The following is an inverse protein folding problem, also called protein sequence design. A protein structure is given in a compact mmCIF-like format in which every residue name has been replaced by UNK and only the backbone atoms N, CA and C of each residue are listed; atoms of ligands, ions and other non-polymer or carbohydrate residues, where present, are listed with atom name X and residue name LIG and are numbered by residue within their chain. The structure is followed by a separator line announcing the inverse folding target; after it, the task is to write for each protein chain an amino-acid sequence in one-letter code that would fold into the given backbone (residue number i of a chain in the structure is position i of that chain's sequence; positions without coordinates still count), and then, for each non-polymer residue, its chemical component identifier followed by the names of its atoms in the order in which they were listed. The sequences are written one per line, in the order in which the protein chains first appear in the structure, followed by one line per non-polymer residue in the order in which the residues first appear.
data_IF_529217645742
#
_entry.id   IF_529217645742
#
_cell.length_a   1.000
_cell.length_b   1.000
_cell.length_c   1.000
_cell.angle_alpha   90.00
_cell.angle_beta   90.00
_cell.angle_gamma   90.00
#
_symmetry.space_group_name_H-M   'P 1'
#
loop_
_entity.id
_entity.type
_entity.pdbx_description
1 polymer ?
#
# COMPACT_ATOMS: atom_id res chain seq x y z
N UNK A 1 13.84 -32.35 56.18
CA UNK A 1 14.36 -31.77 54.53
C UNK A 1 13.98 -30.89 53.78
N UNK A 2 12.54 -31.18 54.31
CA UNK A 2 11.18 -30.61 53.21
C UNK A 2 11.09 -28.70 53.68
N UNK A 3 11.75 -28.45 55.01
CA UNK A 3 11.47 -27.29 55.01
C UNK A 3 13.66 -26.43 54.27
N UNK A 4 14.04 -26.92 54.24
CA UNK A 4 15.22 -26.55 53.92
C UNK A 4 15.20 -26.36 52.31
N UNK A 5 14.03 -27.28 51.62
CA UNK A 5 13.83 -27.34 50.05
C UNK A 5 13.18 -25.90 49.83
N UNK A 6 12.42 -26.04 50.75
CA UNK A 6 11.34 -24.77 50.80
C UNK A 6 11.37 -23.09 50.98
N UNK A 7 12.53 -23.25 51.82
CA UNK A 7 13.56 -22.03 51.85
C UNK A 7 14.28 -21.39 50.17
N UNK A 8 15.26 -22.61 50.05
CA UNK A 8 15.54 -22.50 48.54
C UNK A 8 14.57 -22.31 47.35
N UNK A 9 13.42 -22.64 47.77
CA UNK A 9 12.67 -22.61 46.32
C UNK A 9 12.00 -20.71 46.39
N UNK A 10 11.44 -20.70 48.08
CA UNK A 10 11.45 -19.00 47.85
C UNK A 10 12.68 -18.18 47.43
N UNK A 11 13.82 -18.74 47.95
CA UNK A 11 15.20 -17.43 47.74
C UNK A 11 15.45 -17.43 45.91
N UNK A 12 14.85 -18.90 45.50
CA UNK A 12 15.27 -18.59 43.72
C UNK A 12 13.75 -17.58 43.37
N UNK A 13 12.88 -17.92 43.60
CA UNK A 13 11.73 -16.79 43.51
C UNK A 13 12.03 -15.17 43.57
N UNK A 14 12.69 -14.87 44.34
CA UNK A 14 13.08 -13.35 45.15
C UNK A 14 14.34 -13.01 44.06
N UNK A 15 14.90 -13.97 43.18
CA UNK A 15 16.14 -13.69 42.11
C UNK A 15 15.52 -13.35 40.77
N UNK A 16 14.09 -14.19 40.41
CA UNK A 16 13.02 -13.77 39.18
C UNK A 16 12.74 -12.61 39.49
N UNK A 17 12.56 -11.79 40.66
CA UNK A 17 11.72 -10.65 40.72
C UNK A 17 13.35 -8.74 40.70
N UNK A 18 14.35 -9.15 40.70
CA UNK A 18 15.61 -8.53 39.87
C UNK A 18 14.91 -8.17 38.40
N UNK A 19 14.30 -7.11 38.76
CA UNK A 19 13.79 -6.24 37.83
C UNK A 19 15.28 -6.04 37.11
N UNK A 20 14.71 -6.39 35.34
CA UNK A 20 16.09 -6.15 34.54
C UNK A 20 15.87 -4.81 34.47
N UNK A 21 17.31 -3.67 34.62
CA UNK A 21 16.95 -2.62 34.51
C UNK A 21 16.70 -2.43 33.19
N UNK A 22 15.84 -1.99 32.04
CA UNK A 22 16.06 -1.70 30.72
C UNK A 22 16.63 -0.54 31.05
N UNK A 23 18.15 -0.65 30.76
CA UNK A 23 18.66 0.93 30.67
C UNK A 23 18.34 2.19 30.29
N UNK A 24 17.39 2.92 30.49
CA UNK A 24 16.64 3.94 29.86
C UNK A 24 17.90 4.84 29.83
N UNK A 25 17.61 5.54 28.56
CA UNK A 25 18.40 7.18 28.21
C UNK A 25 17.86 7.79 29.38
N UNK A 26 19.21 8.28 30.40
CA UNK A 26 19.29 9.10 31.16
C UNK A 26 18.73 10.39 31.27
N UNK A 27 18.57 11.19 29.89
CA UNK A 27 18.64 12.42 29.05
C UNK A 27 17.35 12.69 28.76
N UNK A 28 16.30 11.65 28.48
CA UNK A 28 15.15 11.69 27.74
C UNK A 28 13.82 12.27 29.08
N UNK A 29 13.98 12.45 30.13
CA UNK A 29 13.06 12.68 31.74
C UNK A 29 12.29 14.34 30.97
N UNK A 30 11.33 14.38 31.17
CA UNK A 30 10.14 15.56 30.67
C UNK A 30 9.98 15.90 29.49
N UNK A 31 11.05 14.92 28.55
CA UNK A 31 11.01 15.06 27.20
C UNK A 31 9.44 14.80 26.62
N UNK A 32 8.98 15.48 25.53
CA UNK A 32 7.28 15.06 25.57
C UNK A 32 7.26 13.78 24.47
N UNK A 33 8.25 13.00 23.86
CA UNK A 33 8.33 11.69 23.78
C UNK A 33 9.30 10.90 24.48
N UNK A 34 9.40 10.88 25.77
CA UNK A 34 10.26 10.15 26.42
C UNK A 34 9.40 8.54 26.29
N UNK A 35 8.14 8.42 26.87
CA UNK A 35 7.38 7.03 26.33
C UNK A 35 8.01 6.54 25.47
N UNK A 36 7.31 7.13 24.23
CA UNK A 36 7.77 6.64 22.43
C UNK A 36 9.24 6.39 22.31
N UNK A 37 10.14 6.90 22.92
CA UNK A 37 11.59 7.05 23.01
C UNK A 37 12.45 5.64 23.21
N UNK A 38 11.57 5.29 25.07
CA UNK A 38 11.94 4.02 25.37
C UNK A 38 11.37 2.84 24.85
N UNK A 39 10.43 2.92 24.27
CA UNK A 39 9.40 2.50 23.23
C UNK A 39 10.34 1.49 22.55
N UNK A 40 10.97 2.84 21.45
CA UNK A 40 11.76 2.37 20.49
C UNK A 40 13.58 2.17 21.06
N UNK A 41 13.77 2.25 21.84
CA UNK A 41 15.11 1.67 22.50
C UNK A 41 14.70 0.23 22.70
N UNK A 42 13.99 0.18 23.35
CA UNK A 42 13.30 -1.29 23.60
C UNK A 42 13.06 -1.96 22.53
N UNK A 43 12.97 -1.54 21.57
CA UNK A 43 12.55 -2.59 20.04
C UNK A 43 13.78 -2.72 19.25
N UNK A 44 15.15 -1.99 20.19
CA UNK A 44 16.76 -1.61 19.78
C UNK A 44 16.65 -1.18 18.13
N UNK A 45 15.41 -0.14 17.93
CA UNK A 45 15.37 0.75 17.12
C UNK A 45 16.44 2.02 17.10
N UNK A 46 16.35 2.13 18.09
CA UNK A 46 17.44 3.57 19.03
C UNK A 46 18.46 3.22 19.82
N UNK A 47 19.47 4.04 19.34
CA UNK A 47 20.74 3.78 19.68
C UNK A 47 21.02 5.02 20.53
N UNK A 48 21.85 5.49 21.59
CA UNK A 48 22.28 6.14 22.42
C UNK A 48 24.07 6.59 21.60
N UNK A 49 24.61 7.62 22.08
CA UNK A 49 25.21 8.28 21.56
C UNK A 49 26.92 7.13 22.41
N UNK A 50 27.28 6.26 21.32
CA UNK A 50 28.30 5.25 21.98
C UNK A 50 27.99 4.77 23.52
N UNK A 51 28.77 4.68 24.57
CA UNK A 51 29.25 4.30 25.41
C UNK A 51 28.05 4.51 26.29
N UNK A 52 27.75 5.80 26.56
CA UNK A 52 26.84 6.53 27.46
C UNK A 52 25.26 6.21 27.37
N UNK A 53 24.60 6.21 28.24
CA UNK A 53 22.92 5.98 28.40
C UNK A 53 22.09 7.65 27.92
N UNK A 54 22.81 7.78 27.34
CA UNK A 54 22.51 9.53 26.47
C UNK A 54 21.69 9.35 25.59
N UNK A 55 20.42 9.65 25.23
CA UNK A 55 19.85 9.61 23.80
C UNK A 55 20.22 11.15 22.95
N UNK A 56 20.10 12.18 24.06
CA UNK A 56 20.51 13.67 23.37
C UNK A 56 19.32 14.33 22.71
N UNK A 57 17.93 14.27 23.25
CA UNK A 57 16.98 14.76 22.13
C UNK A 57 16.73 15.76 21.75
N UNK A 58 17.09 16.70 22.20
CA UNK A 58 17.75 18.10 21.63
C UNK A 58 18.38 18.26 20.61
N UNK A 59 19.12 16.74 20.33
CA UNK A 59 20.42 16.85 18.73
C UNK A 59 19.53 16.99 17.67
N UNK A 60 20.69 17.45 16.56
CA UNK A 60 19.35 17.60 15.07
C UNK A 60 19.99 16.02 14.79
N UNK A 61 19.35 15.37 13.52
CA UNK A 61 19.64 14.62 12.62
C UNK A 61 20.09 15.12 11.50
N UNK A 62 21.22 13.61 11.04
CA UNK A 62 22.13 13.79 9.80
C UNK A 62 21.18 13.31 9.08
N UNK A 63 21.21 13.65 7.39
CA UNK A 63 20.81 12.80 6.31
C UNK A 63 20.95 11.38 6.98
N UNK A 64 22.04 10.72 7.04
CA UNK A 64 22.13 9.66 7.18
C UNK A 64 21.63 8.72 8.93
N UNK A 65 21.61 9.54 9.71
CA UNK A 65 20.71 8.91 10.79
C UNK A 65 19.42 8.95 10.52
N UNK A 66 18.39 9.53 10.09
CA UNK A 66 17.53 9.90 9.56
C UNK A 66 16.57 8.39 8.92
N UNK A 67 17.08 8.77 8.05
CA UNK A 67 16.97 7.69 6.64
C UNK A 67 17.35 5.98 7.13
N UNK A 68 17.94 6.07 7.71
CA UNK A 68 18.79 4.86 8.65
C UNK A 68 17.52 4.25 10.04
N UNK A 69 17.20 5.59 10.48
CA UNK A 69 16.26 5.53 11.66
C UNK A 69 14.94 4.90 11.03
N UNK A 70 14.28 5.71 9.75
CA UNK A 70 13.34 5.56 8.95
C UNK A 70 13.18 3.65 8.37
N UNK A 71 14.23 3.51 8.02
CA UNK A 71 14.50 1.56 7.35
C UNK A 71 14.16 0.91 8.56
N UNK A 72 15.19 0.82 9.24
CA UNK A 72 15.01 0.15 10.58
C UNK A 72 13.86 0.11 11.46
N UNK A 73 13.20 1.24 11.65
CA UNK A 73 12.11 1.65 12.36
C UNK A 73 10.73 0.94 11.71
N UNK A 74 10.85 1.19 10.64
CA UNK A 74 9.69 0.33 9.90
C UNK A 74 10.33 -1.00 9.05
N UNK A 75 11.02 -1.05 9.32
CA UNK A 75 11.57 -2.75 9.26
C UNK A 75 11.57 -3.00 7.90
N UNK A 76 11.93 -2.05 6.32
CA UNK A 76 12.06 -2.15 5.41
C UNK A 76 13.10 -2.78 4.96
N UNK A 77 13.01 -3.54 4.00
CA UNK A 77 13.82 -4.55 3.65
C UNK A 77 13.81 -4.72 1.94
N UNK A 78 14.49 -5.13 1.51
CA UNK A 78 14.76 -5.96 -0.29
C UNK A 78 15.04 -7.31 0.04
N UNK A 79 14.71 -8.32 0.87
CA UNK A 79 14.60 -9.61 0.58
C UNK A 79 13.72 -10.59 -0.72
N UNK A 80 12.90 -9.55 -0.82
CA UNK A 80 11.90 -10.03 -2.11
C UNK A 80 12.84 -9.68 -3.51
N UNK A 81 14.11 -9.08 -3.30
CA UNK A 81 14.00 -8.97 -4.74
C UNK A 81 15.54 -9.32 -5.35
N UNK A 82 15.23 -9.63 -6.54
CA UNK A 82 16.74 -10.79 -7.38
C UNK A 82 17.50 -9.67 -7.58
N UNK A 83 18.83 -9.77 -7.52
CA UNK A 83 20.09 -8.79 -7.92
C UNK A 83 20.92 -10.01 -8.82
N UNK A 84 21.05 -10.05 -9.94
CA UNK A 84 22.37 -10.06 -10.87
C UNK A 84 23.61 -9.63 -10.06
N UNK A 85 23.62 -8.66 -9.58
CA UNK A 85 24.99 -7.75 -8.85
C UNK A 85 24.56 -7.31 -7.49
N UNK A 86 24.64 -7.33 -6.79
CA UNK A 86 25.33 -6.97 -5.35
C UNK A 86 24.78 -5.19 -5.68
N UNK A 87 23.78 -4.73 -5.01
CA UNK A 87 23.57 -3.51 -5.44
C UNK A 87 24.64 -2.71 -4.51
N UNK A 88 25.13 -1.48 -4.82
CA UNK A 88 26.14 -0.33 -4.37
C UNK A 88 25.03 0.76 -4.10
N UNK A 89 25.26 1.76 -3.00
CA UNK A 89 24.74 2.89 -2.82
C UNK A 89 25.37 3.65 -3.73
N UNK A 90 26.20 3.95 -3.84
CA UNK A 90 27.04 4.73 -5.73
C UNK A 90 26.10 4.41 -7.08
N UNK A 91 25.37 3.79 -6.49
CA UNK A 91 24.71 2.69 -8.26
C UNK A 91 23.38 4.18 -8.10
N UNK A 92 22.97 4.91 -6.79
CA UNK A 92 21.79 5.42 -6.55
C UNK A 92 22.49 7.44 -5.97
N UNK A 93 23.37 6.81 -5.45
CA UNK A 93 23.86 7.97 -4.54
C UNK A 93 25.45 8.71 -5.08
N UNK A 94 26.21 8.98 -6.15
CA UNK A 94 26.92 9.01 -6.51
C UNK A 94 27.97 9.12 -5.63
N UNK A 95 28.37 10.33 -4.91
CA UNK A 95 28.94 10.98 -3.64
C UNK A 95 28.84 10.33 -2.21
N UNK A 96 28.39 9.34 -2.55
CA UNK A 96 28.69 8.27 -0.97
C UNK A 96 29.49 7.42 -0.81
N UNK A 97 29.87 6.58 0.09
CA UNK A 97 30.55 5.77 0.37
C UNK A 97 29.95 4.32 0.71
N UNK A 98 30.55 3.62 0.03
CA UNK A 98 29.68 1.99 -0.03
C UNK A 98 29.90 1.23 1.10
N UNK A 99 30.94 1.69 2.14
CA UNK A 99 31.44 1.01 3.11
C UNK A 99 31.61 1.90 4.56
N UNK A 100 30.45 2.82 3.94
CA UNK A 100 29.60 3.58 5.04
C UNK A 100 28.77 3.27 6.22
N UNK A 101 28.72 3.08 7.33
CA UNK A 101 27.88 2.38 8.21
C UNK A 101 26.54 2.29 7.77
N UNK A 102 25.82 3.74 6.94
CA UNK A 102 24.64 4.25 6.22
C UNK A 102 24.17 3.42 4.61
N UNK A 103 25.27 3.00 4.34
CA UNK A 103 25.49 2.25 2.89
C UNK A 103 24.38 1.50 2.59
N UNK A 104 23.74 0.52 3.78
CA UNK A 104 23.11 -0.75 3.32
C UNK A 104 21.47 0.10 3.98
N UNK A 105 21.50 1.09 4.72
CA UNK A 105 19.79 1.91 4.91
C UNK A 105 19.44 2.30 3.24
N UNK A 106 20.80 3.26 3.12
CA UNK A 106 20.55 4.29 1.51
C UNK A 106 19.42 2.91 0.56
N UNK A 107 20.67 1.93 0.33
CA UNK A 107 20.08 0.82 -0.80
C UNK A 107 18.69 0.74 -0.74
N UNK A 108 18.50 0.13 0.67
CA UNK A 108 17.15 -0.30 1.09
C UNK A 108 15.97 0.78 0.50
N UNK A 109 16.13 1.98 0.96
CA UNK A 109 15.42 2.95 1.22
C UNK A 109 15.46 3.47 -0.23
N UNK A 110 16.12 3.58 -1.09
CA UNK A 110 16.01 4.20 -2.43
C UNK A 110 15.06 3.02 -3.03
N UNK A 111 15.66 1.67 -3.17
CA UNK A 111 14.68 0.31 -3.16
C UNK A 111 13.09 0.18 -3.00
N UNK A 112 12.77 0.60 -1.60
CA UNK A 112 11.42 0.99 -1.06
C UNK A 112 11.38 2.58 -1.75
N UNK A 113 11.50 3.07 -2.54
CA UNK A 113 10.94 4.40 -2.70
C UNK A 113 11.04 5.48 -1.79
N UNK A 114 11.77 6.13 -0.89
CA UNK A 114 11.84 6.62 -0.21
C UNK A 114 12.06 8.09 -0.67
N UNK A 115 12.52 8.25 -1.89
CA UNK A 115 12.11 9.44 -2.85
C UNK A 115 13.33 10.27 -2.08
N UNK A 116 14.39 10.03 -2.36
CA UNK A 116 15.98 10.64 -1.76
C UNK A 116 16.64 11.27 -2.50
N UNK A 117 16.71 12.42 -2.59
CA UNK A 117 17.26 12.99 -3.78
C UNK A 117 18.83 12.88 -4.08
N UNK A 118 19.58 12.18 -5.42
CA UNK A 118 20.58 11.35 -5.91
C UNK A 118 22.00 12.47 -5.22
N UNK A 119 21.55 13.46 -4.78
CA UNK A 119 23.46 14.11 -4.46
C UNK A 119 23.31 14.71 -3.38
N UNK A 120 22.12 13.94 -2.47
CA UNK A 120 21.79 14.13 -0.97
C UNK A 120 23.45 13.80 -0.07
N UNK A 121 23.53 14.72 0.48
CA UNK A 121 25.04 15.28 1.55
C UNK A 121 24.63 13.80 2.79
N UNK A 122 25.18 12.84 2.58
CA UNK A 122 24.20 12.03 4.13
C UNK A 122 24.72 12.68 5.33
N UNK A 123 26.00 13.80 5.40
CA UNK A 123 26.15 14.41 7.07
C UNK A 123 25.49 15.77 6.95
N UNK A 124 24.93 16.14 5.94
CA UNK A 124 23.87 17.20 6.49
C UNK A 124 22.89 16.96 7.04
N UNK A 125 22.44 18.24 7.76
CA UNK A 125 21.48 18.12 8.77
C UNK A 125 19.99 18.55 8.03
N UNK A 126 19.38 17.11 8.64
CA UNK A 126 17.89 16.47 8.03
C UNK A 126 16.74 17.57 8.48
N UNK A 127 15.99 18.51 7.51
CA UNK A 127 14.81 19.69 7.47
C UNK A 127 13.64 18.67 8.62
N UNK A 128 12.77 18.93 8.80
CA UNK A 128 11.20 18.68 9.36
C UNK A 128 10.26 18.22 7.93
N UNK A 129 10.57 18.98 7.12
CA UNK A 129 9.89 18.46 5.77
C UNK A 129 10.00 17.15 5.14
N UNK A 130 11.72 17.23 4.93
CA UNK A 130 12.60 16.26 4.24
C UNK A 130 12.12 14.25 5.00
N UNK A 131 12.44 14.65 6.41
CA UNK A 131 11.99 13.67 7.70
C UNK A 131 10.33 13.34 6.86
N UNK A 132 9.87 14.38 7.18
CA UNK A 132 8.15 14.40 6.85
C UNK A 132 7.90 13.44 5.62
N UNK A 133 8.38 13.38 4.71
CA UNK A 133 8.56 13.40 3.44
C UNK A 133 8.86 11.56 3.69
N UNK A 134 10.22 11.20 3.77
CA UNK A 134 10.99 10.02 3.65
C UNK A 134 9.93 9.22 4.28
N UNK A 135 9.66 9.22 5.60
CA UNK A 135 8.75 9.06 6.62
C UNK A 135 7.57 8.62 5.66
N UNK A 136 6.65 9.73 5.32
CA UNK A 136 5.53 9.11 4.89
C UNK A 136 5.30 7.91 3.45
N UNK A 137 7.01 7.92 2.73
CA UNK A 137 6.95 7.04 1.77
C UNK A 137 7.08 5.89 2.28
N UNK A 138 7.96 5.77 3.06
CA UNK A 138 8.18 4.35 3.96
C UNK A 138 6.82 4.07 4.49
N UNK A 139 5.83 4.56 5.50
CA UNK A 139 4.97 4.35 5.28
C UNK A 139 3.58 3.81 4.34
N UNK A 140 4.18 4.48 2.86
CA UNK A 140 2.81 4.00 2.23
C UNK A 140 3.99 2.73 1.58
N UNK A 141 5.12 2.50 1.78
CA UNK A 141 5.23 0.77 1.24
C UNK A 141 4.92 -0.11 1.85
N UNK A 142 4.54 0.34 3.34
CA UNK A 142 3.90 -0.77 3.90
C UNK A 142 2.48 -1.50 3.57
N UNK A 143 1.84 -1.11 2.40
CA UNK A 143 0.60 -1.07 2.29
C UNK A 143 -0.21 0.28 1.78
N UNK A 144 -1.57 0.25 1.42
CA UNK A 144 -2.09 0.97 0.91
C UNK A 144 -3.19 1.40 1.84
N UNK A 145 -3.14 2.35 2.20
CA UNK A 145 -4.02 3.55 3.33
C UNK A 145 -5.03 4.32 2.54
N UNK A 146 -6.33 4.35 3.60
CA UNK A 146 -7.08 5.13 3.21
C UNK A 146 -7.01 6.30 4.37
N UNK A 147 -6.53 7.76 3.48
CA UNK A 147 -7.10 8.62 4.40
C UNK A 147 -7.54 10.04 4.08
N UNK A 148 -8.42 10.45 5.54
CA UNK A 148 -9.35 11.74 4.60
C UNK A 148 -8.66 12.72 3.95
N UNK A 149 -9.60 13.03 3.20
CA UNK A 149 -9.54 14.14 2.55
C UNK A 149 -9.71 15.66 2.93
N UNK A 150 -8.54 15.50 3.93
CA UNK A 150 -8.91 17.25 5.15
C UNK A 150 -7.75 17.82 4.87
N UNK A 151 -7.34 18.96 4.34
CA UNK A 151 -6.61 19.87 4.63
C UNK A 151 -6.16 20.73 5.90
N UNK A 152 -5.32 20.86 6.03
CA UNK A 152 -4.40 21.50 7.24
C UNK A 152 -3.91 22.82 6.90
N UNK A 153 -4.22 23.82 7.40
CA UNK A 153 -3.70 25.02 7.45
C UNK A 153 -2.31 25.21 8.22
N UNK A 154 -1.48 25.83 7.23
CA UNK A 154 0.07 26.01 7.60
C UNK A 154 0.03 27.47 7.59
N UNK A 155 0.56 28.02 8.82
CA UNK A 155 0.75 29.62 8.85
C UNK A 155 2.29 29.62 7.92
N UNK A 156 2.93 28.98 7.54
CA UNK A 156 3.90 28.85 7.34
C UNK A 156 4.24 28.02 5.96
N UNK A 157 3.12 27.61 5.49
CA UNK A 157 2.82 26.85 4.09
C UNK A 157 3.68 27.42 2.78
N UNK A 158 3.78 28.49 2.84
CA UNK A 158 4.23 29.73 1.47
C UNK A 158 5.83 28.61 1.80
N UNK A 159 6.53 28.30 2.66
CA UNK A 159 8.27 27.81 3.15
C UNK A 159 8.16 26.42 2.81
N UNK A 160 6.97 25.50 2.73
CA UNK A 160 7.14 24.14 2.37
C UNK A 160 7.71 23.84 0.74
N UNK A 161 8.50 23.12 0.86
CA UNK A 161 8.87 22.65 -0.17
C UNK A 161 7.72 21.31 -1.10
N UNK A 162 6.88 22.12 -2.74
CA UNK A 162 5.58 21.75 -3.02
C UNK A 162 5.85 20.36 -3.00
N UNK A 163 6.11 19.28 -3.45
CA UNK A 163 6.55 18.12 -3.37
C UNK A 163 6.01 16.82 -2.06
N UNK A 164 6.62 17.74 -0.99
CA UNK A 164 6.42 17.18 0.52
C UNK A 164 5.30 17.73 1.21
N UNK A 165 4.48 18.99 0.42
CA UNK A 165 3.07 19.02 1.26
C UNK A 165 2.33 17.69 1.28
N UNK A 166 1.93 17.01 0.35
CA UNK A 166 1.14 15.89 0.80
C UNK A 166 1.65 15.03 2.12
N UNK A 167 2.77 14.98 1.90
CA UNK A 167 3.70 13.83 2.85
C UNK A 167 3.05 14.71 4.52
N UNK A 168 3.32 15.94 4.40
CA UNK A 168 3.45 16.72 6.04
C UNK A 168 1.73 16.77 5.89
N UNK A 169 0.86 17.06 5.14
CA UNK A 169 -0.55 16.97 5.03
C UNK A 169 -1.27 15.56 5.74
N UNK A 170 -0.74 14.31 5.40
CA UNK A 170 -1.12 13.01 5.73
C UNK A 170 -0.56 12.65 6.92
N UNK A 171 0.78 12.86 7.35
CA UNK A 171 1.18 12.76 8.89
C UNK A 171 0.43 14.00 9.88
N UNK A 172 0.19 15.24 9.31
CA UNK A 172 -0.60 15.94 10.16
C UNK A 172 -2.28 15.56 10.65
N UNK A 173 -2.51 14.81 9.55
CA UNK A 173 -4.20 14.15 9.45
C UNK A 173 -3.96 12.88 10.58
N UNK A 174 -3.00 11.87 10.24
CA UNK A 174 -2.68 11.01 11.08
C UNK A 174 -1.63 11.19 12.52
N UNK A 175 -2.00 12.58 12.71
CA UNK A 175 -1.50 12.95 13.94
C UNK A 175 -0.07 12.61 15.07
N UNK A 176 0.68 12.11 13.45
CA UNK A 176 1.99 11.66 13.69
C UNK A 176 2.81 12.65 14.00
N UNK A 177 2.67 13.51 13.32
CA UNK A 177 3.29 15.08 13.75
C UNK A 177 2.19 16.15 13.90
N UNK A 178 2.49 17.21 14.40
CA UNK A 178 1.79 18.20 15.04
C UNK A 178 2.34 19.64 14.68
N UNK A 179 1.45 20.56 14.40
CA UNK A 179 1.85 22.16 14.31
C UNK A 179 1.89 22.71 15.78
N UNK A 180 2.73 23.51 15.51
CA UNK A 180 3.20 24.25 16.88
C UNK A 180 1.95 24.95 17.37
N UNK A 181 2.01 26.04 18.29
CA UNK A 181 1.24 26.57 18.72
C UNK A 181 0.64 28.16 18.02
N UNK A 182 1.33 28.02 17.38
CA UNK A 182 0.94 29.35 16.54
C UNK A 182 1.08 29.00 15.19
N UNK A 183 0.43 27.91 15.26
CA UNK A 183 0.07 27.44 13.92
C UNK A 183 1.29 27.09 12.80
N UNK A 184 2.50 27.00 12.63
CA UNK A 184 3.66 26.22 12.40
C UNK A 184 3.92 24.92 12.34
N UNK A 185 4.75 24.76 10.94
CA UNK A 185 5.39 23.83 10.86
C UNK A 185 6.56 23.46 10.81
N UNK A 186 7.02 24.60 10.71
CA UNK A 186 8.70 24.94 10.71
C UNK A 186 9.03 24.09 9.66
N UNK A 187 9.08 23.69 8.29
CA UNK A 187 9.47 22.91 7.51
C UNK A 187 10.85 23.01 7.72
N UNK A 188 11.60 24.53 7.39
CA UNK A 188 13.08 24.13 7.16
C UNK A 188 13.78 24.01 8.09
N UNK A 189 13.31 23.85 9.76
CA UNK A 189 14.29 23.62 10.49
C UNK A 189 14.48 21.93 10.79
N UNK A 190 15.99 22.18 11.11
CA UNK A 190 16.84 20.68 11.69
C UNK A 190 15.64 20.31 12.36
N UNK A 191 15.62 18.79 11.73
CA UNK A 191 14.97 17.82 12.72
C UNK A 191 15.29 17.68 14.54
N UNK A 192 15.07 17.69 15.24
CA UNK A 192 15.63 17.04 16.42
C UNK A 192 15.50 15.49 16.77
N UNK A 193 16.08 14.59 17.45
CA UNK A 193 16.01 12.96 17.56
C UNK A 193 14.54 13.05 18.29
N UNK A 194 14.29 13.89 19.20
CA UNK A 194 12.99 13.51 19.88
C UNK A 194 11.99 13.41 18.70
N UNK A 195 11.88 14.86 18.28
CA UNK A 195 10.82 15.10 17.48
C UNK A 195 10.87 13.70 16.36
N UNK A 196 12.19 13.36 15.52
CA UNK A 196 12.22 12.16 14.85
C UNK A 196 11.88 10.73 15.54
N UNK A 197 12.14 10.66 16.66
CA UNK A 197 11.84 9.57 17.38
C UNK A 197 10.28 9.57 17.83
N UNK A 198 9.59 10.46 18.08
CA UNK A 198 7.96 10.78 18.08
C UNK A 198 7.29 10.56 17.01
N UNK A 199 7.34 10.87 15.86
CA UNK A 199 7.12 10.85 14.59
C UNK A 199 7.27 9.20 14.21
N UNK A 200 8.56 8.55 14.04
CA UNK A 200 8.79 6.89 13.85
C UNK A 200 8.17 6.19 14.48
N UNK A 201 8.29 6.27 15.83
CA UNK A 201 6.98 5.81 17.11
C UNK A 201 5.42 5.91 16.29
N UNK A 202 4.83 7.01 15.88
CA UNK A 202 3.78 7.09 15.65
C UNK A 202 3.44 6.46 14.35
N UNK A 203 4.20 6.49 13.13
CA UNK A 203 3.98 5.55 12.25
C UNK A 203 4.22 4.13 12.31
N UNK A 204 4.94 3.62 13.39
CA UNK A 204 5.20 2.42 13.70
C UNK A 204 3.77 1.78 14.44
N UNK A 205 3.38 2.07 14.86
CA UNK A 205 2.26 2.06 15.51
C UNK A 205 0.60 2.25 14.70
N UNK A 206 0.92 2.82 13.32
CA UNK A 206 -0.16 3.18 12.58
C UNK A 206 -0.35 2.00 11.78
N UNK A 207 1.25 1.87 11.22
CA UNK A 207 1.08 0.73 10.82
C UNK A 207 0.86 -0.53 10.94
N UNK A 208 1.66 -0.69 11.84
CA UNK A 208 0.54 -2.18 13.16
C UNK A 208 -0.71 -2.06 13.72
N UNK A 209 -1.34 -1.15 13.44
CA UNK A 209 -3.01 -0.91 14.02
C UNK A 209 -3.74 -0.47 12.47
N UNK A 210 -3.37 -0.64 11.48
CA UNK A 210 -4.06 -0.21 10.61
C UNK A 210 -3.97 -1.17 9.47
N UNK A 211 -5.28 -1.78 9.13
CA UNK A 211 -5.40 -2.92 7.60
C UNK A 211 -4.64 -2.05 6.85
N UNK A 212 -4.16 -2.75 5.51
CA UNK A 212 -4.17 -2.04 4.50
C UNK A 212 -5.37 -2.26 3.74
N UNK A 213 -5.74 -1.06 2.87
CA UNK A 213 -7.26 -1.01 1.98
C UNK A 213 -6.86 -2.24 1.33
N UNK A 214 -7.89 -3.18 1.30
CA UNK A 214 -7.90 -4.45 0.37
C UNK A 214 -7.49 -3.94 -1.03
N UNK A 215 -6.68 -4.84 -1.38
CA UNK A 215 -6.67 -4.61 -2.80
C UNK A 215 -7.97 -4.75 -3.53
N UNK A 216 -8.58 -4.30 -4.19
CA UNK A 216 -9.55 -3.97 -5.24
C UNK A 216 -9.29 -5.20 -5.98
N UNK A 217 -10.08 -6.62 -6.14
CA UNK A 217 -9.78 -7.71 -7.01
C UNK A 217 -10.25 -7.02 -8.17
N UNK A 218 -9.84 -6.64 -9.09
CA UNK A 218 -10.60 -6.04 -10.30
C UNK A 218 -11.41 -7.59 -10.93
N UNK A 219 -12.72 -7.53 -11.04
CA UNK A 219 -13.81 -8.59 -11.62
C UNK A 219 -12.97 -8.55 -12.37
N UNK A 220 -12.44 -10.19 -12.56
CA UNK A 220 -11.85 -10.51 -13.65
C UNK A 220 -13.04 -10.93 -14.61
N UNK A 221 -12.69 -10.16 -15.99
CA UNK A 221 -13.57 -9.60 -16.75
C UNK A 221 -13.97 -11.24 -17.31
N UNK A 222 -15.07 -11.20 -17.66
CA UNK A 222 -15.80 -12.53 -17.83
C UNK A 222 -15.21 -12.85 -19.51
N UNK A 223 -14.48 -14.00 -19.61
CA UNK A 223 -13.61 -14.02 -20.66
C UNK A 223 -14.41 -14.07 -22.24
N UNK A 224 -15.95 -15.18 -21.95
CA UNK A 224 -16.10 -15.67 -23.08
C UNK A 224 -17.29 -14.33 -23.51
N UNK A 225 -17.43 -14.39 -24.73
CA UNK A 225 -17.98 -13.79 -25.72
C UNK A 225 -19.44 -14.51 -26.40
N UNK A 226 -20.44 -13.80 -26.90
CA UNK A 226 -21.45 -14.13 -27.60
C UNK A 226 -22.24 -15.67 -26.52
N UNK A 227 -22.44 -15.55 -25.33
CA UNK A 227 -23.15 -16.39 -24.93
C UNK A 227 -24.67 -16.59 -25.78
N UNK A 228 -25.20 -17.91 -25.76
CA UNK A 228 -25.90 -17.78 -26.87
C UNK A 228 -27.04 -19.42 -25.85
N UNK A 229 -27.71 -19.30 -25.44
CA UNK A 229 -28.70 -20.56 -24.82
C UNK A 229 -29.88 -21.22 -26.38
N UNK A 230 -29.63 -22.61 -26.38
CA UNK A 230 -30.27 -23.33 -27.31
C UNK A 230 -31.33 -24.69 -26.03
N UNK A 231 -32.41 -24.80 -26.54
CA UNK A 231 -33.08 -25.87 -26.07
C UNK A 231 -33.32 -26.50 -26.67
N UNK A 232 -33.48 -28.07 -26.58
CA UNK A 232 -34.35 -29.17 -27.21
C UNK A 232 -34.48 -30.60 -26.38
N UNK A 233 -35.94 -31.12 -26.83
CA UNK A 233 -36.97 -31.50 -25.58
C UNK A 233 -36.30 -32.95 -26.20
N UNK A 234 -35.67 -33.59 -25.21
CA UNK A 234 -35.38 -35.18 -24.71
C UNK A 234 -36.42 -36.08 -25.06
N UNK A 235 -37.47 -35.72 -24.01
CA UNK A 235 -38.61 -36.63 -23.97
C UNK A 235 -40.01 -35.61 -23.60
N UNK A 236 -41.11 -35.87 -23.35
CA UNK A 236 -42.46 -35.66 -22.54
C UNK A 236 -42.05 -34.36 -21.16
N UNK A 237 -40.96 -34.97 -20.64
CA UNK A 237 -40.41 -34.35 -19.21
C UNK A 237 -39.68 -33.83 -18.92
N UNK A 238 -38.60 -34.16 -19.89
CA UNK A 238 -36.98 -33.09 -19.83
C UNK A 238 -36.52 -32.54 -20.94
N UNK A 239 -36.19 -31.23 -21.31
CA UNK A 239 -35.50 -30.71 -21.88
C UNK A 239 -34.07 -30.18 -21.56
N UNK A 240 -33.17 -30.47 -22.67
CA UNK A 240 -31.49 -30.29 -22.58
C UNK A 240 -31.38 -29.29 -22.83
N UNK A 241 -30.60 -27.95 -22.06
CA UNK A 241 -30.34 -26.68 -22.06
C UNK A 241 -28.91 -27.21 -22.59
N UNK A 242 -28.44 -25.92 -23.79
CA UNK A 242 -27.08 -25.79 -23.79
C UNK A 242 -26.98 -24.39 -23.94
N UNK A 243 -25.81 -24.11 -22.77
CA UNK A 243 -24.95 -22.85 -23.31
C UNK A 243 -23.54 -22.67 -24.03
N UNK A 244 -23.73 -21.86 -25.18
CA UNK A 244 -22.05 -21.79 -25.65
C UNK A 244 -21.95 -20.71 -25.84
N UNK A 245 -20.67 -20.64 -25.91
CA UNK A 245 -19.79 -19.22 -25.95
C UNK A 245 -18.77 -19.31 -26.76
N UNK A 246 -17.93 -17.70 -27.54
CA UNK A 246 -16.83 -17.95 -28.08
C UNK A 246 -15.73 -17.71 -26.58
N UNK A 247 -14.68 -18.22 -26.82
CA UNK A 247 -13.58 -18.11 -26.21
C UNK A 247 -12.11 -17.66 -26.28
N UNK A 248 -11.18 -16.95 -25.72
CA UNK A 248 -10.08 -16.18 -26.37
C UNK A 248 -9.21 -17.61 -26.90
N UNK A 249 -9.03 -18.26 -26.30
CA UNK A 249 -8.32 -19.93 -26.70
C UNK A 249 -8.60 -21.03 -25.60
N UNK A 250 -8.56 -22.60 -26.37
CA UNK A 250 -8.38 -23.52 -25.91
C UNK A 250 -8.63 -23.90 -25.18
N UNK A 251 -7.50 -23.04 -23.62
CA UNK A 251 -7.70 -23.20 -22.39
C UNK A 251 -8.62 -22.81 -21.74
N UNK A 252 -9.43 -21.83 -22.09
CA UNK A 252 -10.41 -21.88 -21.70
C UNK A 252 -12.04 -22.37 -21.82
N UNK A 253 -12.50 -22.82 -20.39
CA UNK A 253 -14.18 -23.97 -20.84
C UNK A 253 -14.91 -23.03 -20.67
N UNK A 254 -16.37 -23.43 -20.34
CA UNK A 254 -17.44 -23.14 -20.22
C UNK A 254 -18.37 -23.95 -19.05
N UNK A 255 -19.16 -23.51 -18.10
CA UNK A 255 -19.31 -24.43 -17.26
C UNK A 255 -20.40 -23.99 -16.41
N UNK A 256 -21.95 -24.58 -16.10
CA UNK A 256 -23.41 -23.94 -15.59
C UNK A 256 -22.45 -24.18 -14.19
N UNK A 257 -22.71 -23.39 -13.48
CA UNK A 257 -22.44 -22.94 -11.91
C UNK A 257 -23.32 -23.29 -11.42
N UNK A 258 -24.41 -23.01 -11.36
CA UNK A 258 -25.86 -23.16 -10.94
C UNK A 258 -27.07 -22.84 -11.62
N UNK A 259 -28.16 -23.51 -11.19
CA UNK A 259 -29.81 -23.37 -12.04
C UNK A 259 -30.26 -22.83 -10.98
N UNK A 260 -31.13 -21.73 -11.00
CA UNK A 260 -32.27 -21.18 -10.23
C UNK A 260 -33.62 -21.11 -10.26
N UNK A 261 -34.61 -21.59 -10.15
CA UNK A 261 -36.01 -21.63 -10.37
C UNK A 261 -36.75 -20.36 -10.04
N UNK A 262 -37.47 -19.35 -11.04
CA UNK A 262 -38.20 -18.57 -10.08
C UNK A 262 -39.57 -18.42 -11.15
N UNK A 263 -40.53 -18.94 -10.77
CA UNK A 263 -41.86 -18.86 -11.69
C UNK A 263 -41.98 -19.80 -12.54
N UNK A 264 -41.48 -19.73 -13.59
CA UNK A 264 -41.92 -20.39 -14.81
C UNK A 264 -40.43 -20.48 -15.33
N UNK A 265 -39.22 -20.28 -14.90
CA UNK A 265 -38.22 -19.92 -15.55
C UNK A 265 -37.28 -20.50 -15.18
N UNK A 266 -36.38 -21.47 -15.72
CA UNK A 266 -35.22 -21.67 -14.91
C UNK A 266 -33.79 -20.83 -15.63
N UNK A 267 -33.36 -19.97 -14.47
CA UNK A 267 -32.34 -19.49 -14.67
C UNK A 267 -30.71 -20.04 -14.91
N UNK A 268 -30.12 -20.24 -16.07
CA UNK A 268 -28.44 -21.17 -16.24
C UNK A 268 -27.96 -20.05 -16.13
N UNK A 269 -27.09 -20.19 -14.53
CA UNK A 269 -26.16 -19.29 -14.28
C UNK A 269 -24.32 -20.20 -14.79
N UNK A 270 -23.77 -19.73 -15.39
CA UNK A 270 -22.34 -19.70 -15.96
C UNK A 270 -21.34 -19.33 -15.65
N UNK A 271 -19.89 -20.13 -15.62
CA UNK A 271 -18.72 -19.35 -15.27
C UNK A 271 -18.15 -20.46 -16.17
N UNK A 272 -16.77 -19.20 -16.64
CA UNK A 272 -15.86 -19.53 -17.16
C UNK A 272 -15.08 -20.22 -16.45
N UNK A 273 -13.94 -21.16 -17.05
CA UNK A 273 -12.90 -21.90 -16.86
C UNK A 273 -12.12 -21.37 -17.41
N UNK A 274 -11.07 -20.99 -16.36
CA UNK A 274 -9.83 -20.83 -16.69
C UNK A 274 -8.76 -21.61 -17.38
N UNK A 275 -7.58 -20.99 -18.06
CA UNK A 275 -5.81 -22.08 -18.33
C UNK A 275 -5.21 -22.28 -17.47
N UNK A 276 -4.99 -23.03 -17.45
CA UNK A 276 -4.00 -23.45 -16.30
C UNK A 276 -2.40 -22.96 -17.02
N UNK A 277 -2.34 -22.12 -15.87
CA UNK A 277 -1.36 -21.41 -16.34
C UNK A 277 0.41 -21.79 -16.29
N UNK A 278 0.44 -23.35 -16.43
CA UNK A 278 1.73 -23.52 -16.73
C UNK A 278 1.75 -24.47 -17.84
N UNK A 279 0.62 -24.70 -19.27
CA UNK A 279 0.42 -24.81 -20.13
C UNK A 279 0.00 -23.67 -21.06
N UNK A 280 0.76 -23.86 -22.28
CA UNK A 280 1.00 -23.16 -23.25
C UNK A 280 -0.52 -23.32 -24.28
N UNK A 281 -1.48 -22.56 -25.06
CA UNK A 281 -2.27 -22.94 -25.15
C UNK A 281 -2.28 -21.85 -27.29
N UNK A 282 -2.60 -22.47 -27.75
CA UNK A 282 -2.68 -21.78 -29.59
C UNK A 282 -3.43 -20.27 -29.26
N UNK A 283 -3.15 -19.60 -29.82
CA UNK A 283 -3.94 -18.18 -29.89
C UNK A 283 -4.79 -18.29 -30.74
N UNK A 284 -5.90 -18.86 -30.88
CA UNK A 284 -7.13 -18.80 -32.02
C UNK A 284 -8.43 -19.00 -31.37
N UNK A 285 -9.37 -18.51 -31.19
CA UNK A 285 -10.60 -18.33 -31.01
C UNK A 285 -11.57 -19.43 -31.06
N UNK A 286 -12.12 -19.89 -29.90
CA UNK A 286 -12.54 -21.64 -29.44
C UNK A 286 -14.18 -21.32 -29.16
N UNK A 287 -15.01 -22.14 -29.83
CA UNK A 287 -16.53 -22.81 -29.03
C UNK A 287 -16.14 -23.17 -28.27
N UNK A 288 -16.73 -22.82 -26.59
CA UNK A 288 -16.97 -23.86 -25.80
C UNK A 288 -18.85 -24.24 -25.38
N UNK A 289 -19.24 -24.61 -24.93
CA UNK A 289 -20.53 -25.36 -24.52
C UNK A 289 -20.29 -25.65 -23.00
N UNK A 290 -21.44 -25.65 -22.64
CA UNK A 290 -21.96 -26.68 -21.12
C UNK A 290 -23.58 -27.28 -21.29
N UNK A 291 -23.61 -28.42 -20.96
CA UNK A 291 -24.85 -28.75 -21.03
C UNK A 291 -25.74 -29.24 -20.09
N UNK A 292 -26.98 -28.58 -19.18
CA UNK A 292 -27.45 -29.10 -18.43
C UNK A 292 -29.37 -29.77 -18.86
N UNK A 293 -30.25 -30.33 -17.91
CA UNK A 293 -31.50 -30.93 -18.14
C UNK A 293 -32.26 -30.03 -17.10
N UNK A 294 -33.35 -29.59 -17.86
CA UNK A 294 -34.57 -29.21 -16.68
C UNK A 294 -35.45 -29.79 -17.29
N UNK A 295 -36.60 -29.77 -16.38
CA UNK A 295 -37.81 -30.40 -16.82
C UNK A 295 -38.52 -29.21 -17.65
N UNK A 296 -39.21 -30.16 -18.61
CA UNK A 296 -39.48 -29.71 -20.15
C UNK A 296 -40.98 -28.39 -19.47
N UNK A 297 -41.85 -27.97 -18.54
CA UNK A 297 -42.55 -27.06 -17.72
C UNK A 297 -41.67 -25.69 -17.54
N UNK A 298 -40.73 -25.58 -17.32
CA UNK A 298 -39.53 -24.42 -17.39
C UNK A 298 -39.14 -24.02 -18.56
N UNK A 299 -38.83 -22.59 -18.47
CA UNK A 299 -38.45 -22.30 -19.75
C UNK A 299 -37.06 -21.37 -19.70
N UNK A 300 -35.87 -21.91 -20.27
CA UNK A 300 -34.41 -21.84 -19.92
C UNK A 300 -34.54 -20.43 -20.01
N UNK A 301 -33.93 -19.16 -18.97
CA UNK A 301 -33.07 -18.12 -19.91
C UNK A 301 -31.60 -17.82 -19.08
N UNK A 302 -30.71 -17.31 -19.53
CA UNK A 302 -29.51 -17.08 -19.28
C UNK A 302 -29.66 -16.23 -17.63
N UNK A 303 -28.78 -16.66 -16.69
CA UNK A 303 -28.89 -15.55 -15.04
C UNK A 303 -27.69 -14.54 -15.44
N UNK A 304 -27.91 -13.26 -15.11
CA UNK A 304 -26.97 -12.41 -14.64
C UNK A 304 -25.72 -13.08 -14.45
N UNK A 305 -24.84 -13.08 -15.76
CA UNK A 305 -23.38 -12.96 -15.77
C UNK A 305 -22.79 -11.83 -15.16
N UNK A 306 -21.30 -11.61 -13.79
CA UNK A 306 -21.06 -10.50 -13.12
C UNK A 306 -20.53 -10.19 -14.64
N UNK A 307 -20.55 -9.84 -15.72
CA UNK A 307 -20.58 -8.70 -16.53
C UNK A 307 -21.74 -7.60 -16.94
N UNK A 308 -21.66 -6.60 -16.46
CA UNK A 308 -22.36 -5.39 -16.79
C UNK A 308 -22.22 -5.63 -18.21
N UNK A 309 -23.19 -5.82 -18.78
CA UNK A 309 -24.19 -5.49 -20.18
C UNK A 309 -23.47 -3.91 -20.70
N UNK A 310 -21.90 -4.17 -20.90
CA UNK A 310 -21.90 -2.20 -21.78
C UNK A 310 -22.51 -2.83 -23.12
N UNK A 311 -23.85 -2.54 -23.11
CA UNK A 311 -24.48 -2.43 -24.35
C UNK A 311 -24.58 -1.03 -24.83
N UNK A 312 -23.60 0.08 -25.25
CA UNK A 312 -23.32 1.25 -26.10
C UNK A 312 -24.55 1.11 -26.97
N UNK A 313 -25.87 2.10 -26.34
CA UNK A 313 -26.62 2.23 -27.71
C UNK A 313 -26.75 3.44 -28.12
N UNK A 314 -25.88 3.01 -29.03
CA UNK A 314 -25.65 4.20 -30.59
C UNK A 314 -26.76 4.59 -30.80
N UNK A 315 -26.85 5.84 -30.42
CA UNK A 315 -27.54 6.60 -31.08
C UNK A 315 -27.44 7.05 -32.07
N UNK A 316 -28.00 6.83 -33.37
CA UNK A 316 -27.98 7.53 -34.25
C UNK A 316 -28.91 8.43 -34.54
N UNK A 317 -27.97 10.33 -34.27
CA UNK A 317 -29.09 11.09 -34.26
C UNK A 317 -28.17 12.42 -35.74
N UNK A 318 -28.86 12.02 -36.65
CA UNK A 318 -28.15 12.92 -37.95
C UNK A 318 -27.95 14.47 -38.08
N UNK A 319 -27.54 14.86 -38.89
CA UNK A 319 -27.60 16.35 -39.39
C UNK A 319 -26.55 17.57 -38.79
N UNK A 320 -25.07 17.38 -38.89
CA UNK A 320 -24.39 18.52 -39.01
C UNK A 320 -24.02 19.13 -40.09
N UNK A 321 -24.67 20.05 -41.07
CA UNK A 321 -24.10 20.31 -41.93
C UNK A 321 -22.68 21.25 -41.88
N UNK A 322 -21.54 21.63 -42.99
CA UNK A 322 -20.58 22.02 -43.61
C UNK A 322 -21.05 22.99 -43.05
N UNK A 323 -20.59 24.91 -42.60
CA UNK A 323 -21.15 25.47 -42.91
C UNK A 323 -19.23 26.36 -42.46
N UNK A 324 -18.34 26.87 -43.28
CA UNK A 324 -17.24 27.81 -42.93
C UNK A 324 -18.01 29.36 -42.81
N UNK A 325 -17.28 30.24 -41.78
CA UNK A 325 -17.58 31.53 -42.00
C UNK A 325 -15.74 31.92 -41.05
N UNK A 326 -15.38 32.98 -41.90
CA UNK A 326 -14.49 33.22 -41.02
C UNK A 326 -14.69 35.06 -40.62
N UNK A 327 -13.23 35.29 -39.31
CA UNK A 327 -13.01 36.33 -39.15
C UNK A 327 -13.86 37.07 -38.11
N UNK A 328 -13.19 37.78 -37.48
CA UNK A 328 -12.64 38.94 -37.57
C UNK A 328 -11.21 39.90 -36.64
N UNK A 329 -10.47 40.22 -37.55
CA UNK A 329 -9.28 41.23 -37.18
C UNK A 329 -9.65 42.14 -36.08
N UNK A 330 -8.85 42.27 -35.02
CA UNK A 330 -9.14 43.38 -34.02
C UNK A 330 -7.66 44.26 -34.39
N UNK A 331 -8.27 45.46 -35.27
CA UNK A 331 -7.10 46.60 -35.09
C UNK A 331 -7.85 47.41 -34.10
N UNK A 332 -7.44 48.44 -33.79
CA UNK A 332 -7.67 49.41 -32.43
C UNK A 332 -6.50 50.40 -32.61
N UNK A 333 -6.28 51.44 -33.33
CA UNK A 333 -4.95 52.83 -33.25
C UNK A 333 -5.86 53.88 -32.05
N UNK A 334 -4.42 54.51 -31.36
CA UNK A 334 -4.30 55.36 -31.62
C UNK A 334 -3.28 55.61 -30.73
#
# INVERSE_FOLDING_TARGET
MLKRFALFTMMLLLFLSASQSVWAFSDIKNDPNEAKITELQKMGILSGSGTTDVFQPKGKLTYAAGISMIVKGLGLNIDNIRFIKEPKVTDSFPKMKNDAWYANSFIIASLNGLDIPRDTDPSALMTKEQFAHHLMKGILRQGDFAFIDLYVILKDEADVEQAYMDSIQKLLILKIAQLDKDQKFSPKAAITRSEAAGWLHGAIQFVKNTPPVPAIEEPVPFPLYDLQLSSKAVNSEITEVTVSAQAPNPGYGLRIASISFEGDQANIHVEPIYPDKDKFYAQVITNVKAVTYIASGFKPVLGDTGASVGGSTGIIGGNGTSASSQAPDMAVGQ
#
